data_IF_222673468066
#
_entry.id   IF_222673468066
#
_cell.length_a   1.000
_cell.length_b   1.000
_cell.length_c   1.000
_cell.angle_alpha   90.00
_cell.angle_beta   90.00
_cell.angle_gamma   90.00
#
_symmetry.space_group_name_H-M   'P 1'
#
loop_
_entity.id
_entity.type
_entity.pdbx_description
1 polymer ?
#
# COMPACT_ATOMS: atom_id res chain seq x y z
N UNK A 1 -15.37 9.25 -39.31
CA UNK A 1 -15.69 9.19 -37.57
C UNK A 1 -15.55 7.68 -37.04
N UNK A 2 -14.29 6.74 -36.75
CA UNK A 2 -14.86 5.33 -36.42
C UNK A 2 -15.55 5.71 -35.32
N UNK A 3 -17.23 4.86 -35.37
CA UNK A 3 -17.75 5.01 -34.15
C UNK A 3 -17.26 3.25 -33.08
N UNK A 4 -17.28 4.31 -32.10
CA UNK A 4 -16.79 3.37 -30.97
C UNK A 4 -17.98 2.13 -30.67
N UNK A 5 -17.28 1.02 -30.90
CA UNK A 5 -18.62 -0.34 -31.33
C UNK A 5 -19.32 0.26 -30.00
N UNK A 6 -20.47 -0.17 -29.15
CA UNK A 6 -21.37 -0.13 -28.09
C UNK A 6 -20.83 -0.52 -26.96
N UNK A 7 -19.81 -2.07 -27.30
CA UNK A 7 -19.35 -2.88 -26.20
C UNK A 7 -17.85 -2.09 -25.76
N UNK A 8 -17.78 -1.03 -26.60
CA UNK A 8 -16.12 0.01 -26.28
C UNK A 8 -16.89 0.69 -25.47
N UNK A 9 -17.72 1.60 -25.56
CA UNK A 9 -18.13 2.59 -24.75
C UNK A 9 -18.86 1.41 -23.60
N UNK A 10 -19.56 0.45 -23.37
CA UNK A 10 -19.90 -0.12 -22.32
C UNK A 10 -18.92 -0.46 -20.96
N UNK A 11 -17.60 -1.68 -21.79
CA UNK A 11 -16.37 -1.31 -20.96
C UNK A 11 -15.80 -0.19 -20.72
N UNK A 12 -15.36 1.36 -21.68
CA UNK A 12 -15.05 2.47 -20.58
C UNK A 12 -16.29 2.85 -19.35
N UNK A 13 -17.09 2.51 -19.45
CA UNK A 13 -18.04 3.20 -18.34
C UNK A 13 -18.09 2.44 -17.42
N UNK A 14 -17.76 1.34 -17.25
CA UNK A 14 -17.67 0.03 -16.14
C UNK A 14 -16.33 0.50 -15.68
N UNK A 15 -15.08 0.34 -16.90
CA UNK A 15 -14.35 0.96 -16.22
C UNK A 15 -13.71 2.01 -15.29
N UNK A 16 -14.56 2.93 -15.51
CA UNK A 16 -14.10 4.73 -15.19
C UNK A 16 -15.42 4.37 -13.85
N UNK A 17 -16.09 3.57 -13.96
CA UNK A 17 -16.70 3.67 -12.45
C UNK A 17 -16.37 2.34 -11.52
N UNK A 18 -16.02 1.64 -12.16
CA UNK A 18 -14.90 0.89 -11.18
C UNK A 18 -14.01 1.30 -10.27
N UNK A 19 -12.82 2.52 -11.72
CA UNK A 19 -11.78 3.31 -10.67
C UNK A 19 -12.49 4.09 -10.42
N UNK A 20 -13.79 4.82 -10.32
CA UNK A 20 -14.13 6.26 -9.23
C UNK A 20 -14.57 5.31 -8.02
N UNK A 21 -14.83 4.21 -8.08
CA UNK A 21 -15.46 3.47 -6.51
C UNK A 21 -14.62 3.40 -5.74
N UNK A 22 -13.06 2.92 -6.71
CA UNK A 22 -11.59 2.55 -5.55
C UNK A 22 -11.19 3.87 -5.89
N UNK A 23 -11.08 4.57 -6.01
CA UNK A 23 -10.76 6.10 -5.65
C UNK A 23 -11.46 6.69 -4.27
N UNK A 24 -12.53 7.17 -4.63
CA UNK A 24 -13.78 7.55 -2.97
C UNK A 24 -13.94 6.28 -2.08
N UNK A 25 -13.57 5.00 -2.30
CA UNK A 25 -13.40 4.06 -0.88
C UNK A 25 -12.02 4.71 -0.51
N UNK A 26 -10.85 4.59 -1.41
CA UNK A 26 -9.35 4.72 -0.75
C UNK A 26 -9.94 6.23 -0.43
N UNK A 27 -10.16 7.45 -0.47
CA UNK A 27 -10.71 8.55 -0.27
C UNK A 27 -11.19 8.70 1.63
N UNK A 28 -12.26 7.59 1.47
CA UNK A 28 -12.88 7.48 2.40
C UNK A 28 -11.97 6.87 3.85
N UNK A 29 -11.46 6.10 3.85
CA UNK A 29 -10.07 5.05 4.65
C UNK A 29 -8.49 5.82 4.60
N UNK A 30 -8.38 7.52 4.42
CA UNK A 30 -7.60 8.12 5.17
C UNK A 30 -6.99 8.68 5.89
N UNK A 31 -8.26 8.43 7.22
CA UNK A 31 -8.05 9.41 8.44
C UNK A 31 -7.76 7.85 9.24
N UNK A 32 -6.27 7.62 9.25
CA UNK A 32 -5.65 6.98 10.12
C UNK A 32 -5.05 7.37 11.19
N UNK A 33 -6.09 7.64 12.73
CA UNK A 33 -5.45 8.35 14.03
C UNK A 33 -4.12 7.62 14.18
N UNK A 34 -3.13 7.99 14.71
CA UNK A 34 -2.33 7.64 15.60
C UNK A 34 -2.09 7.06 16.82
N UNK A 35 -1.87 6.18 17.62
CA UNK A 35 -1.69 5.80 19.31
C UNK A 35 -1.02 6.86 19.98
N UNK A 36 -1.40 7.27 21.00
CA UNK A 36 -0.31 8.50 21.66
C UNK A 36 1.20 7.39 22.26
N UNK A 37 0.82 5.89 22.64
CA UNK A 37 1.86 5.00 22.70
C UNK A 37 2.29 4.00 21.94
N UNK A 38 3.50 3.79 21.70
CA UNK A 38 4.02 3.48 20.85
C UNK A 38 4.20 2.10 21.40
N UNK A 39 4.41 1.72 22.62
CA UNK A 39 5.17 0.29 23.70
C UNK A 39 3.40 -0.72 23.56
N UNK A 40 2.51 -0.60 23.74
CA UNK A 40 1.30 -0.87 23.18
C UNK A 40 1.39 -2.07 22.10
N UNK A 41 1.79 -1.15 20.53
CA UNK A 41 1.97 -1.61 19.64
C UNK A 41 3.00 -1.86 19.30
N UNK A 42 4.05 -1.88 19.85
CA UNK A 42 5.59 -2.65 19.43
C UNK A 42 5.42 -4.04 19.55
N UNK A 43 4.81 -4.78 20.71
CA UNK A 43 4.70 -6.18 20.28
C UNK A 43 3.31 -6.96 19.44
N UNK A 44 2.51 -5.76 19.06
CA UNK A 44 1.57 -5.96 18.11
C UNK A 44 2.58 -6.36 16.61
N UNK A 45 3.12 -4.85 16.29
CA UNK A 45 4.37 -5.25 15.26
C UNK A 45 4.76 -6.44 15.20
N UNK A 46 5.59 -6.67 15.94
CA UNK A 46 6.53 -7.89 16.34
C UNK A 46 5.90 -9.24 15.95
N UNK A 47 4.33 -9.78 16.51
CA UNK A 47 3.78 -10.69 15.89
C UNK A 47 3.97 -10.64 14.55
N UNK A 48 3.37 -9.32 13.57
CA UNK A 48 3.61 -9.52 12.42
C UNK A 48 4.34 -9.68 11.52
N UNK A 49 6.06 -9.91 12.40
CA UNK A 49 7.56 -9.64 11.99
C UNK A 49 7.55 -8.09 11.19
N UNK A 50 7.40 -6.93 11.53
CA UNK A 50 7.24 -5.63 11.42
C UNK A 50 8.02 -4.87 12.55
N UNK A 51 8.93 -4.25 12.22
CA UNK A 51 9.58 -3.42 13.48
C UNK A 51 9.07 -1.93 13.19
N UNK A 52 8.25 -1.32 14.12
CA UNK A 52 7.76 -0.16 14.27
C UNK A 52 9.01 1.35 15.12
N UNK A 53 9.11 2.28 13.99
CA UNK A 53 9.94 3.02 15.51
C UNK A 53 9.07 4.88 15.05
N UNK A 54 9.32 5.57 15.76
CA UNK A 54 8.90 6.79 15.50
C UNK A 54 9.83 7.62 14.88
N UNK A 55 10.04 8.23 13.71
CA UNK A 55 10.88 9.27 13.32
C UNK A 55 10.32 10.50 13.24
N UNK A 56 10.79 11.36 14.16
CA UNK A 56 9.81 12.68 14.22
C UNK A 56 8.56 12.63 14.39
N UNK A 57 7.95 13.24 13.44
CA UNK A 57 6.23 13.45 13.82
C UNK A 57 5.47 11.79 12.86
N UNK A 58 6.16 11.04 12.25
CA UNK A 58 6.08 10.42 11.79
C UNK A 58 6.33 8.51 12.32
N UNK A 59 5.51 7.59 11.85
CA UNK A 59 5.34 6.18 12.32
C UNK A 59 5.32 5.66 11.41
N UNK A 60 7.01 5.09 11.74
CA UNK A 60 8.14 4.15 10.55
C UNK A 60 7.40 2.45 10.81
N UNK A 61 6.92 1.74 10.05
CA UNK A 61 6.19 0.11 10.38
C UNK A 61 7.10 -0.29 9.38
N UNK A 62 8.43 -1.31 9.70
CA UNK A 62 9.19 -1.76 8.74
C UNK A 62 9.00 -3.52 8.49
N UNK A 63 9.16 -3.76 7.53
CA UNK A 63 8.71 -5.14 7.55
C UNK A 63 9.73 -5.92 6.14
N UNK A 64 10.15 -6.92 6.56
CA UNK A 64 11.09 -7.83 5.67
C UNK A 64 10.46 -9.04 5.17
N UNK A 65 10.18 -8.85 3.24
CA UNK A 65 10.03 -10.05 2.88
C UNK A 65 10.92 -10.71 2.08
N UNK A 66 12.08 -11.44 2.78
CA UNK A 66 13.23 -12.37 2.57
C UNK A 66 14.36 -11.21 2.40
N UNK A 67 14.90 -11.19 1.05
CA UNK A 67 15.84 -9.74 0.93
C UNK A 67 15.05 -8.28 0.27
N UNK A 68 13.61 -8.17 0.80
CA UNK A 68 12.99 -6.59 -0.07
C UNK A 68 12.53 -6.15 1.24
N UNK A 69 12.85 -5.09 1.21
CA UNK A 69 12.29 -4.29 2.69
C UNK A 69 11.34 -3.50 1.97
N UNK A 70 10.09 -3.24 2.67
CA UNK A 70 8.84 -2.62 2.75
C UNK A 70 9.12 -1.47 3.72
N UNK A 71 8.54 -0.75 3.65
CA UNK A 71 8.40 0.43 4.44
C UNK A 71 7.25 1.30 4.75
N UNK A 72 6.28 1.47 5.38
CA UNK A 72 4.81 1.89 5.80
C UNK A 72 5.13 3.25 6.20
N UNK A 73 4.87 4.58 5.91
CA UNK A 73 5.28 5.26 6.87
C UNK A 73 3.60 6.10 6.93
N UNK A 74 3.05 6.41 8.29
CA UNK A 74 1.84 7.17 8.82
C UNK A 74 2.52 8.41 9.33
N UNK A 75 2.24 9.56 8.71
CA UNK A 75 2.18 10.71 8.92
C UNK A 75 0.69 11.02 10.32
N UNK A 76 1.33 11.34 11.45
CA UNK A 76 -0.24 11.30 12.24
C UNK A 76 -0.65 12.61 12.45
N UNK A 77 0.31 13.22 11.42
CA UNK A 77 -0.72 15.24 11.85
C UNK A 77 -1.40 15.23 10.42
N UNK A 78 -1.46 14.29 9.55
CA UNK A 78 -1.63 14.47 8.37
C UNK A 78 -2.95 12.99 8.57
N UNK A 79 -2.89 12.17 8.59
CA UNK A 79 -3.55 10.89 8.58
C UNK A 79 -3.24 10.42 7.67
N UNK A 80 -1.70 10.62 6.96
CA UNK A 80 -1.51 10.29 5.23
C UNK A 80 -0.90 8.87 5.74
N UNK A 81 -0.52 8.04 5.16
CA UNK A 81 0.15 6.68 4.49
C UNK A 81 0.73 7.12 3.54
N UNK A 82 2.10 6.45 3.61
CA UNK A 82 3.10 6.35 2.44
C UNK A 82 3.81 5.10 2.63
N UNK A 83 3.69 4.21 1.56
CA UNK A 83 4.39 2.96 1.26
C UNK A 83 5.86 3.14 0.77
N UNK A 84 6.92 2.74 0.80
CA UNK A 84 8.20 2.74 0.60
C UNK A 84 8.41 1.21 0.15
N UNK A 85 8.44 0.85 -1.06
CA UNK A 85 8.86 -0.53 -1.49
C UNK A 85 10.26 -0.53 -2.55
N UNK A 86 10.27 -1.47 -2.89
CA UNK A 86 11.59 -1.32 -3.78
C UNK A 86 11.66 -1.71 -5.36
N UNK A 87 10.27 -0.58 -5.51
CA UNK A 87 9.56 -0.25 -6.72
C UNK A 87 10.85 0.13 -8.07
N UNK A 88 11.88 1.29 -7.85
CA UNK A 88 13.06 1.39 -8.75
C UNK A 88 13.89 -0.17 -9.31
N UNK A 89 13.95 -1.34 -8.53
CA UNK A 89 14.54 -2.32 -8.75
C UNK A 89 13.96 -3.01 -9.76
N UNK A 90 12.48 -2.92 -9.60
CA UNK A 90 11.59 -4.03 -10.12
C UNK A 90 11.12 -3.60 -11.60
N UNK A 91 11.23 -1.92 -11.45
CA UNK A 91 11.15 -1.05 -12.99
C UNK A 91 12.55 -1.24 -13.93
N UNK A 92 13.73 -1.24 -12.83
CA UNK A 92 14.60 -1.76 -13.87
C UNK A 92 15.02 -2.72 -14.28
N UNK A 93 13.92 -3.82 -13.67
CA UNK A 93 14.20 -5.65 -14.47
C UNK A 93 12.80 -5.19 -15.53
N UNK A 94 11.94 -4.43 -15.85
CA UNK A 94 11.10 -4.22 -16.80
C UNK A 94 12.05 -4.07 -18.36
N UNK A 95 13.11 -3.18 -18.46
CA UNK A 95 14.15 -2.98 -19.26
C UNK A 95 15.15 -4.27 -19.78
N UNK A 96 14.96 -5.87 -19.02
CA UNK A 96 15.74 -6.54 -19.42
C UNK A 96 14.85 -7.49 -20.37
N UNK A 97 14.96 -7.70 -21.19
CA UNK A 97 14.27 -8.21 -22.64
C UNK A 97 13.48 -9.54 -22.54
N UNK A 98 14.76 -10.42 -21.91
CA UNK A 98 14.02 -12.25 -21.55
C UNK A 98 13.38 -12.28 -20.17
N UNK A 99 13.43 -10.76 -19.33
CA UNK A 99 12.95 -11.31 -17.99
C UNK A 99 11.63 -9.86 -17.88
N UNK A 100 11.20 -9.60 -18.81
CA UNK A 100 10.23 -8.59 -18.86
C UNK A 100 8.86 -9.38 -18.09
N UNK A 101 8.22 -10.43 -18.24
CA UNK A 101 7.25 -11.43 -17.85
C UNK A 101 7.68 -11.67 -16.06
N UNK A 102 8.81 -11.99 -15.82
CA UNK A 102 8.83 -12.14 -14.58
C UNK A 102 9.09 -10.96 -13.84
N UNK A 103 9.49 -10.05 -14.30
CA UNK A 103 9.55 -8.77 -13.95
C UNK A 103 7.74 -8.04 -13.55
N UNK A 104 7.18 -8.68 -14.27
CA UNK A 104 5.78 -7.98 -14.26
C UNK A 104 4.82 -8.76 -13.09
N UNK A 105 5.37 -9.79 -13.27
CA UNK A 105 4.97 -11.11 -12.10
C UNK A 105 5.26 -10.45 -10.92
N UNK A 106 6.77 -10.40 -10.74
CA UNK A 106 7.88 -9.54 -9.58
C UNK A 106 6.94 -8.25 -8.75
N UNK A 107 6.68 -7.40 -9.91
CA UNK A 107 5.76 -5.91 -9.93
C UNK A 107 4.44 -6.55 -9.03
N UNK A 108 3.57 -7.35 -9.85
CA UNK A 108 2.00 -7.75 -9.20
C UNK A 108 2.61 -8.10 -7.81
N UNK A 109 3.31 -8.93 -7.37
CA UNK A 109 3.63 -9.47 -6.06
C UNK A 109 4.02 -8.22 -5.20
N UNK A 110 5.17 -7.82 -5.39
CA UNK A 110 5.39 -6.47 -4.31
C UNK A 110 4.15 -5.05 -4.68
N UNK A 111 3.07 -5.25 -4.87
CA UNK A 111 2.26 -4.43 -5.03
C UNK A 111 1.19 -4.72 -4.46
N UNK A 112 1.01 -6.36 -4.47
CA UNK A 112 0.36 -7.37 -3.74
C UNK A 112 0.38 -6.99 -2.17
N UNK A 113 2.03 -7.46 -2.08
CA UNK A 113 2.04 -7.01 -0.56
C UNK A 113 2.22 -5.94 0.13
N UNK A 114 2.58 -5.30 -0.71
CA UNK A 114 2.63 -3.18 0.11
C UNK A 114 1.03 -3.23 0.38
N UNK A 115 0.40 -3.47 -0.53
CA UNK A 115 -1.11 -3.20 0.19
C UNK A 115 -1.93 -4.18 0.76
N UNK A 116 -1.35 -5.00 1.24
CA UNK A 116 -1.58 -6.33 2.46
C UNK A 116 -1.06 -5.74 3.60
N UNK A 117 0.43 -5.77 3.25
CA UNK A 117 1.08 -4.81 4.74
C UNK A 117 0.50 -3.37 5.07
N UNK A 118 0.05 -2.60 3.90
CA UNK A 118 -0.70 -1.46 4.56
C UNK A 118 -1.86 -1.43 5.35
N UNK A 119 -2.68 -2.06 4.62
CA UNK A 119 -3.90 -2.37 5.62
C UNK A 119 -3.94 -3.07 6.69
N UNK A 120 -2.68 -4.51 7.03
CA UNK A 120 -2.69 -4.74 8.15
C UNK A 120 -2.05 -3.29 9.20
N UNK A 121 -1.09 -2.46 8.97
CA UNK A 121 -0.96 -1.36 10.04
C UNK A 121 -2.03 -0.81 9.98
N UNK A 122 -3.06 0.22 9.23
CA UNK A 122 -3.99 0.74 9.16
C UNK A 122 -5.18 0.13 10.37
N UNK A 123 -5.16 -1.40 10.15
CA UNK A 123 -6.01 -2.21 10.86
C UNK A 123 -5.47 -2.42 12.45
N UNK A 124 -4.23 -2.27 12.61
CA UNK A 124 -3.58 -2.47 13.89
C UNK A 124 -3.68 -1.05 14.07
N UNK A 125 -4.05 0.04 13.58
CA UNK A 125 -3.68 1.32 14.39
C UNK A 125 -4.76 1.68 14.35
N UNK A 126 -5.75 1.28 13.75
CA UNK A 126 -7.57 1.47 14.23
C UNK A 126 -8.31 0.55 14.94
N UNK A 127 -7.27 -0.58 15.59
CA UNK A 127 -7.80 -1.12 16.59
C UNK A 127 -7.84 -0.64 17.83
N UNK A 128 -5.96 -0.27 17.46
CA UNK A 128 -5.19 0.55 18.63
C UNK A 128 -6.09 2.29 19.04
N UNK A 129 -6.91 2.71 18.31
CA UNK A 129 -7.25 4.06 18.21
C UNK A 129 -8.77 3.60 19.23
N UNK A 130 -9.53 2.38 18.70
CA UNK A 130 -11.01 2.67 19.07
C UNK A 130 -10.54 1.92 20.74
N UNK A 131 -9.87 2.12 21.24
CA UNK A 131 -9.41 1.84 23.15
C UNK A 131 -10.03 3.43 23.64
#
# INVERSE_FOLDING_TARGET
MEWLSPATVIILVVAAAVLAAVLVVRRLQRRVVCPGDLSALRDAFAVIGAEAAWVGPYLAVRKRYGLIPVEVRVDCRRGAVSTRGPWPLALVLLFVPNFAFAAIILLLWIASEMDAFEKEVKDLLKAAAGQ
#
